data_IF_809261731558
#
_entry.id   IF_809261731558
#
_cell.length_a   1.000
_cell.length_b   1.000
_cell.length_c   1.000
_cell.angle_alpha   90.00
_cell.angle_beta   90.00
_cell.angle_gamma   90.00
#
_symmetry.space_group_name_H-M   'P 1'
#
loop_
_entity.id
_entity.type
_entity.pdbx_description
1 polymer ?
#
# COMPACT_ATOMS: atom_id res chain seq x y z
N UNK A 1 -23.75 9.40 -0.62
CA UNK A 1 -22.98 8.67 -0.70
C UNK A 1 -21.87 8.68 -1.09
N UNK A 2 -20.60 7.43 -0.42
CA UNK A 2 -19.29 7.80 -0.39
C UNK A 2 -19.27 6.72 -1.35
N UNK A 3 -18.93 6.68 -2.40
CA UNK A 3 -18.42 5.71 -3.58
C UNK A 3 -16.93 6.24 -3.69
N UNK A 4 -16.59 6.76 -3.19
CA UNK A 4 -15.11 7.40 -4.04
C UNK A 4 -13.46 6.82 -3.25
N UNK A 5 -14.16 6.60 -1.76
CA UNK A 5 -12.94 5.75 -0.92
C UNK A 5 -13.56 4.65 -0.33
N UNK A 6 -12.64 3.56 0.01
CA UNK A 6 -13.07 2.30 0.68
C UNK A 6 -12.54 2.81 2.00
N UNK A 7 -12.10 3.62 2.34
CA UNK A 7 -12.55 4.24 3.99
C UNK A 7 -13.55 4.11 4.72
N UNK A 8 -13.88 3.20 5.98
CA UNK A 8 -14.73 2.89 6.52
C UNK A 8 -15.85 1.94 6.27
N UNK A 9 -15.40 0.43 4.78
CA UNK A 9 -16.09 -0.28 4.50
C UNK A 9 -15.45 -1.05 4.50
N UNK A 10 -15.76 -2.35 4.63
CA UNK A 10 -15.20 -4.00 5.27
C UNK A 10 -13.80 -4.04 4.24
N UNK A 11 -13.82 -3.72 3.07
CA UNK A 11 -12.49 -3.76 2.37
C UNK A 11 -11.33 -3.21 3.10
N UNK A 12 -11.44 -1.86 3.83
CA UNK A 12 -10.44 -0.97 4.63
C UNK A 12 -10.74 -2.25 5.79
N UNK A 13 -11.28 -3.25 6.30
CA UNK A 13 -11.25 -3.97 7.57
C UNK A 13 -10.29 -5.03 7.24
N UNK A 14 -10.21 -5.73 6.46
CA UNK A 14 -9.86 -6.46 5.76
C UNK A 14 -8.34 -6.28 5.27
N UNK A 15 -8.12 -5.22 4.99
CA UNK A 15 -6.86 -4.77 4.68
C UNK A 15 -5.75 -4.27 5.86
N UNK A 16 -6.43 -4.02 6.91
CA UNK A 16 -6.55 -3.66 8.45
C UNK A 16 -5.84 -5.39 8.88
N UNK A 17 -7.00 -6.08 8.74
CA UNK A 17 -6.42 -7.66 9.14
C UNK A 17 -5.31 -8.02 8.28
N UNK A 18 -5.21 -8.13 7.14
CA UNK A 18 -3.95 -8.67 6.57
C UNK A 18 -2.83 -7.73 6.75
N UNK A 19 -2.49 -6.84 7.40
CA UNK A 19 -1.56 -6.07 7.95
C UNK A 19 -1.63 -6.56 9.59
N UNK A 20 -1.98 -6.79 10.26
CA UNK A 20 -1.97 -7.74 11.40
C UNK A 20 -2.04 -8.90 11.55
N UNK A 21 -2.05 -9.49 10.45
CA UNK A 21 -1.43 -11.33 9.87
C UNK A 21 -2.70 -11.75 10.07
N UNK A 22 -4.08 -11.14 9.93
CA UNK A 22 -5.37 -12.30 10.63
C UNK A 22 -6.00 -12.22 9.81
N UNK A 23 -7.28 -12.69 9.81
CA UNK A 23 -8.48 -12.62 9.43
C UNK A 23 -9.17 -11.45 9.88
N UNK A 24 -10.66 -11.24 9.21
CA UNK A 24 -11.05 -9.89 10.04
C UNK A 24 -12.07 -10.75 10.80
N UNK A 25 -12.41 -11.88 11.03
CA UNK A 25 -13.31 -12.75 12.12
C UNK A 25 -11.79 -12.78 13.52
N UNK A 26 -10.60 -12.92 13.13
CA UNK A 26 -9.54 -13.36 14.19
C UNK A 26 -9.33 -11.62 14.94
N UNK A 27 -9.66 -10.43 13.70
CA UNK A 27 -9.73 -9.38 14.65
C UNK A 27 -10.62 -8.95 15.24
N UNK A 28 -11.97 -9.06 14.94
CA UNK A 28 -13.00 -9.02 15.82
C UNK A 28 -12.88 -9.45 17.00
N UNK A 29 -12.50 -10.97 17.18
CA UNK A 29 -12.00 -11.23 18.49
C UNK A 29 -11.41 -11.06 19.55
N UNK A 30 -9.78 -10.77 18.28
CA UNK A 30 -9.02 -10.00 19.30
C UNK A 30 -9.66 -8.55 19.93
N UNK A 31 -10.28 -7.46 19.21
CA UNK A 31 -10.70 -6.67 19.73
C UNK A 31 -11.70 -6.41 20.84
N UNK A 32 -12.43 -7.45 20.95
CA UNK A 32 -13.11 -8.07 21.98
C UNK A 32 -11.93 -7.97 23.56
N UNK A 33 -10.99 -8.59 23.36
CA UNK A 33 -10.08 -8.18 24.08
C UNK A 33 -9.20 -7.33 24.55
N UNK A 34 -9.49 -5.89 23.90
CA UNK A 34 -8.76 -5.30 24.02
C UNK A 34 -8.98 -4.11 25.23
N UNK A 35 -8.04 -3.79 25.88
CA UNK A 35 -7.73 -3.00 27.52
C UNK A 35 -7.83 -1.40 27.30
N UNK A 36 -7.16 -1.31 25.79
CA UNK A 36 -7.41 0.17 25.80
C UNK A 36 -7.74 0.61 24.00
N UNK A 37 -7.67 2.08 23.83
CA UNK A 37 -7.59 2.12 22.28
C UNK A 37 -6.57 3.08 22.17
N UNK A 38 -6.25 3.01 20.75
CA UNK A 38 -5.08 4.65 20.34
C UNK A 38 -5.97 5.15 19.17
N UNK A 39 -5.97 6.63 19.20
CA UNK A 39 -5.97 7.33 18.18
C UNK A 39 -5.09 6.87 16.86
N UNK A 40 -6.19 6.71 15.83
CA UNK A 40 -5.54 6.29 14.34
C UNK A 40 -6.26 7.07 13.58
N UNK A 41 -5.52 7.74 12.63
CA UNK A 41 -6.12 8.71 11.44
C UNK A 41 -7.82 8.13 10.63
N UNK A 42 -8.63 8.84 11.22
CA UNK A 42 -9.93 7.98 10.63
C UNK A 42 -9.97 8.28 8.89
N UNK A 43 -8.89 8.31 8.21
CA UNK A 43 -8.74 8.70 6.57
C UNK A 43 -9.38 7.78 5.89
N UNK A 44 -7.88 7.13 5.63
CA UNK A 44 -7.66 5.82 4.19
C UNK A 44 -7.08 5.28 4.86
N UNK A 45 -6.72 3.81 4.61
CA UNK A 45 -6.04 2.61 4.58
C UNK A 45 -4.62 3.24 4.62
N UNK A 46 -4.26 4.08 4.04
CA UNK A 46 -2.53 4.35 4.00
C UNK A 46 -2.44 5.13 5.59
N UNK A 47 -3.39 6.24 5.65
CA UNK A 47 -3.05 6.94 7.04
C UNK A 47 -2.75 6.11 8.17
N UNK A 48 -4.32 4.81 8.22
CA UNK A 48 -4.15 4.24 8.94
C UNK A 48 -3.16 3.26 9.42
N UNK A 49 -2.47 2.95 8.35
CA UNK A 49 -1.37 1.82 8.12
C UNK A 49 -0.39 2.39 8.71
N UNK A 50 -0.25 3.89 8.75
CA UNK A 50 1.34 4.80 9.24
C UNK A 50 1.10 4.90 10.01
N UNK A 51 0.15 5.24 10.93
CA UNK A 51 -0.27 4.93 12.01
C UNK A 51 -0.21 3.67 13.80
N UNK A 52 -0.61 2.36 12.77
CA UNK A 52 -0.86 1.10 12.75
C UNK A 52 0.70 0.98 12.87
N UNK A 53 1.34 0.49 11.91
CA UNK A 53 2.84 0.18 11.79
C UNK A 53 3.68 0.72 13.35
N UNK A 54 3.57 2.04 13.18
CA UNK A 54 4.49 2.40 14.62
C UNK A 54 3.88 1.46 15.75
N UNK A 55 3.05 1.48 16.12
CA UNK A 55 2.04 1.23 17.25
C UNK A 55 2.55 -0.24 17.11
N UNK A 56 2.80 -1.67 16.30
CA UNK A 56 3.33 -3.04 16.12
C UNK A 56 4.70 -2.49 16.63
N UNK A 57 5.30 -1.64 15.90
CA UNK A 57 6.94 -1.73 16.55
C UNK A 57 7.29 -1.11 17.89
N UNK A 58 6.27 -0.49 18.47
CA UNK A 58 6.37 -0.75 19.51
C UNK A 58 5.72 -1.43 20.84
N UNK A 59 5.57 -2.50 20.07
CA UNK A 59 5.22 -3.82 20.94
C UNK A 59 3.63 -3.45 21.73
N UNK A 60 2.83 -2.93 20.96
CA UNK A 60 1.29 -2.39 21.01
C UNK A 60 0.59 -3.77 21.25
N UNK A 61 -0.12 -4.30 22.16
CA UNK A 61 -1.12 -5.46 22.16
C UNK A 61 -1.93 -5.06 20.43
N UNK A 62 -1.84 -6.40 20.51
CA UNK A 62 -2.54 -6.64 19.14
C UNK A 62 -4.37 -6.30 18.87
N UNK A 63 -4.64 -6.77 20.01
CA UNK A 63 -6.03 -6.40 20.33
C UNK A 63 -6.80 -4.93 20.52
N UNK A 64 -5.50 -4.13 21.30
CA UNK A 64 -5.90 -2.73 21.33
C UNK A 64 -5.78 -2.16 19.72
N UNK A 65 -4.66 -2.22 19.22
CA UNK A 65 -4.73 -2.10 17.76
C UNK A 65 -5.95 -2.55 16.98
N UNK A 66 -6.49 -3.18 16.92
CA UNK A 66 -7.73 -4.08 16.34
C UNK A 66 -8.73 -3.30 17.06
N UNK A 67 -9.32 -2.81 17.98
CA UNK A 67 -10.15 -2.07 18.37
C UNK A 67 -10.09 -0.74 18.23
N UNK A 68 -8.65 -0.22 18.20
CA UNK A 68 -8.42 1.23 18.08
C UNK A 68 -9.22 1.64 15.98
N UNK A 69 -8.35 -0.17 15.47
CA UNK A 69 -8.88 0.39 13.88
C UNK A 69 -10.55 0.48 13.93
N UNK A 70 -11.30 -0.39 14.24
CA UNK A 70 -12.84 -0.27 14.30
C UNK A 70 -13.27 0.79 14.61
N UNK A 71 -12.81 1.41 15.91
CA UNK A 71 -13.03 3.22 16.88
C UNK A 71 -12.80 3.95 15.17
N UNK A 72 -11.34 3.91 14.33
CA UNK A 72 -11.34 4.74 13.15
C UNK A 72 -12.42 4.71 11.94
N UNK A 73 -12.93 3.14 12.16
CA UNK A 73 -14.06 2.94 10.90
C UNK A 73 -14.90 3.84 10.87
N UNK A 74 -15.48 3.73 12.77
CA UNK A 74 -17.00 4.34 13.01
C UNK A 74 -16.97 5.98 12.83
N UNK A 75 -15.63 6.63 13.36
CA UNK A 75 -15.25 8.16 13.12
C UNK A 75 -15.58 8.26 11.64
N UNK A 76 -14.41 7.73 11.17
CA UNK A 76 -14.32 8.02 9.64
C UNK A 76 -16.49 7.86 8.88
N UNK A 77 -16.87 6.85 9.16
CA UNK A 77 -18.24 6.54 8.56
C UNK A 77 -19.38 7.73 9.21
N UNK A 78 -19.03 7.95 10.08
CA UNK A 78 -19.75 9.42 10.81
C UNK A 78 -19.43 10.43 10.26
N UNK A 79 -18.11 10.82 9.84
CA UNK A 79 -18.07 11.67 9.65
C UNK A 79 -18.03 11.75 8.14
N UNK A 80 -17.83 10.88 7.15
CA UNK A 80 -18.39 11.02 5.62
C UNK A 80 -19.90 11.12 5.59
N UNK A 81 -20.35 10.05 6.21
CA UNK A 81 -22.15 9.90 5.97
C UNK A 81 -22.78 11.08 6.95
N UNK A 82 -22.18 11.27 7.80
CA UNK A 82 -23.36 12.25 8.76
C UNK A 82 -23.14 13.97 8.11
N UNK A 83 -22.10 14.30 7.96
CA UNK A 83 -21.86 15.61 6.71
C UNK A 83 -22.49 16.86 8.58
N UNK A 84 -22.03 16.79 9.93
CA UNK A 84 -22.17 17.40 10.66
C UNK A 84 -23.90 16.85 11.16
N UNK A 85 -24.69 16.21 10.58
CA UNK A 85 -26.32 15.99 10.94
C UNK A 85 -26.21 14.94 11.71
N UNK A 86 -26.80 15.44 13.22
CA UNK A 86 -27.26 14.02 14.18
C UNK A 86 -27.95 12.82 13.47
N UNK A 87 -27.09 12.09 13.65
CA UNK A 87 -28.10 10.39 13.45
C UNK A 87 -28.41 9.79 14.66
N UNK A 88 -29.98 9.93 14.55
CA UNK A 88 -30.98 9.85 15.82
C UNK A 88 -31.98 8.88 15.21
N UNK A 89 -32.38 7.95 16.51
CA UNK A 89 -33.95 7.41 16.39
C UNK A 89 -33.68 5.75 16.36
N UNK A 90 -33.88 4.82 15.64
CA UNK A 90 -34.37 3.74 15.14
C UNK A 90 -33.09 3.11 14.40
N UNK A 91 -32.17 2.91 14.68
CA UNK A 91 -31.01 2.17 14.03
C UNK A 91 -31.05 1.02 13.40
N UNK A 92 -30.79 1.00 12.08
CA UNK A 92 -30.39 -0.55 11.65
C UNK A 92 -29.36 -1.02 11.09
N UNK A 93 -28.37 -1.89 11.68
CA UNK A 93 -27.00 -1.86 11.04
C UNK A 93 -27.37 -3.11 10.07
N UNK A 94 -26.87 -3.09 8.98
CA UNK A 94 -27.40 -3.51 7.94
C UNK A 94 -25.72 -4.07 7.21
N UNK A 95 -25.34 -5.33 6.22
CA UNK A 95 -24.13 -5.25 5.44
C UNK A 95 -23.61 -5.90 5.80
N UNK A 96 -22.47 -6.65 5.01
CA UNK A 96 -21.44 -7.36 5.71
C UNK A 96 -20.40 -6.93 6.86
N UNK A 97 -20.17 -5.86 6.83
CA UNK A 97 -18.88 -5.56 8.55
C UNK A 97 -19.54 -5.44 9.81
N UNK A 98 -20.62 -5.07 9.37
CA UNK A 98 -21.96 -4.88 10.62
C UNK A 98 -22.95 -5.86 10.61
N UNK A 99 -22.86 -7.11 10.04
CA UNK A 99 -23.40 -8.30 10.52
C UNK A 99 -22.34 -8.94 10.79
N UNK A 100 -21.14 -9.30 10.36
CA UNK A 100 -20.08 -10.17 11.07
C UNK A 100 -19.87 -9.33 12.49
N UNK A 101 -19.20 -8.21 12.69
CA UNK A 101 -18.54 -7.00 13.39
C UNK A 101 -19.37 -7.10 14.49
N UNK A 102 -19.17 -7.63 15.49
CA UNK A 102 -19.85 -7.20 17.10
C UNK A 102 -19.53 -5.88 18.00
N UNK A 103 -17.85 -5.97 17.58
CA UNK A 103 -17.44 -4.87 17.97
C UNK A 103 -17.46 -3.57 17.29
N UNK A 104 -17.77 -4.08 16.25
CA UNK A 104 -17.97 -2.36 15.02
C UNK A 104 -19.61 -1.90 15.38
N UNK A 105 -20.35 -3.03 15.83
CA UNK A 105 -21.54 -2.73 16.16
C UNK A 105 -21.55 -1.81 17.81
N UNK A 106 -20.86 -2.37 18.14
CA UNK A 106 -20.78 -1.51 20.01
C UNK A 106 -20.15 -0.47 19.74
N UNK A 107 -19.39 0.05 18.51
CA UNK A 107 -18.35 0.83 18.75
C UNK A 107 -19.40 2.06 18.22
N UNK A 108 -20.53 1.89 16.70
CA UNK A 108 -21.19 2.65 16.33
C UNK A 108 -22.34 3.19 17.75
N UNK A 109 -22.94 1.66 18.40
CA UNK A 109 -23.88 2.78 19.49
C UNK A 109 -22.63 3.55 20.38
N UNK A 110 -21.69 3.10 20.91
CA UNK A 110 -21.05 4.15 22.05
C UNK A 110 -21.09 5.48 21.69
N UNK A 111 -20.30 5.38 19.57
CA UNK A 111 -20.09 7.03 19.35
C UNK A 111 -21.11 7.39 19.36
N UNK A 112 -22.75 7.01 18.52
CA UNK A 112 -24.26 7.99 18.37
C UNK A 112 -24.42 8.15 19.62
N UNK A 113 -24.61 7.03 20.95
CA UNK A 113 -25.31 6.77 22.08
C UNK A 113 -26.72 6.46 21.56
N UNK A 114 -26.32 5.46 20.66
CA UNK A 114 -27.83 4.57 20.20
C UNK A 114 -27.63 2.99 20.74
N UNK A 115 -28.79 2.42 20.39
CA UNK A 115 -28.79 0.75 20.58
C UNK A 115 -29.32 0.81 19.27
N UNK A 116 -28.42 0.12 18.45
CA UNK A 116 -28.45 -0.10 17.14
C UNK A 116 -29.26 -1.53 16.48
N UNK A 117 -29.87 -1.93 16.02
CA UNK A 117 -30.35 -3.26 15.62
C UNK A 117 -30.01 -3.68 14.01
N UNK A 118 -29.26 -5.09 14.54
CA UNK A 118 -28.82 -5.89 13.33
C UNK A 118 -29.83 -7.30 13.02
N UNK A 119 -30.76 -6.80 12.27
CA UNK A 119 -31.89 -8.13 12.08
C UNK A 119 -31.44 -9.19 11.61
N UNK A 120 -32.47 -10.32 11.80
CA UNK A 120 -32.19 -11.64 10.78
C UNK A 120 -32.01 -11.29 9.74
N UNK A 121 -30.97 -12.39 8.76
CA UNK A 121 -30.92 -11.70 7.26
C UNK A 121 -30.54 -10.54 6.97
N UNK A 122 -29.69 -9.41 7.54
CA UNK A 122 -29.09 -8.55 7.54
C UNK A 122 -28.16 -8.46 6.03
N UNK A 123 -27.86 -9.41 5.80
CA UNK A 123 -26.75 -9.57 4.69
C UNK A 123 -27.85 -9.54 3.44
N UNK A 124 -29.29 -10.27 3.26
CA UNK A 124 -30.13 -9.81 2.52
C UNK A 124 -30.91 -9.02 2.06
N UNK A 125 -30.96 -8.18 2.91
CA UNK A 125 -31.95 -6.81 2.90
C UNK A 125 -31.91 -6.15 1.97
N UNK A 126 -30.74 -6.06 1.28
CA UNK A 126 -31.07 -5.67 -0.33
C UNK A 126 -31.40 -6.04 -1.43
N UNK A 127 -31.11 -7.54 -1.37
CA UNK A 127 -31.85 -8.68 -2.38
C UNK A 127 -33.26 -8.29 -2.24
N UNK A 128 -33.86 -8.08 -0.96
CA UNK A 128 -35.24 -8.50 -0.04
C UNK A 128 -35.81 -6.77 -0.59
N UNK A 129 -35.31 -6.28 -0.64
CA UNK A 129 -35.76 -4.85 -0.58
C UNK A 129 -36.01 -4.70 -2.38
N UNK A 130 -34.40 -5.01 -3.24
CA UNK A 130 -34.85 -5.10 -4.79
C UNK A 130 -36.45 -6.21 -4.95
N UNK A 131 -36.18 -7.40 -4.08
CA UNK A 131 -37.80 -8.37 -4.43
C UNK A 131 -39.13 -7.55 -4.32
N UNK A 132 -38.93 -7.08 -2.76
CA UNK A 132 -40.05 -5.84 -2.70
C UNK A 132 -40.77 -5.16 -4.15
N UNK A 133 -39.60 -4.41 -4.34
CA UNK A 133 -39.55 -3.41 -5.63
C UNK A 133 -40.11 -3.78 -6.71
N UNK A 134 -39.99 -5.30 -6.64
CA UNK A 134 -40.27 -5.67 -7.86
C UNK A 134 -42.34 -6.01 -8.68
N UNK A 135 -41.96 -5.50 -9.44
CA UNK A 135 -43.62 -5.39 -9.81
C UNK A 135 -44.07 -6.17 -11.20
N UNK A 136 -43.14 -6.41 -11.96
CA UNK A 136 -43.41 -7.12 -13.58
C UNK A 136 -43.35 -8.45 -13.02
N UNK A 137 -44.31 -9.15 -13.51
CA UNK A 137 -43.86 -10.74 -13.85
C UNK A 137 -43.40 -10.85 -15.08
N UNK A 138 -42.22 -11.93 -14.60
CA UNK A 138 -41.44 -12.48 -16.02
C UNK A 138 -41.88 -14.39 -16.37
N UNK A 139 -41.99 -14.31 -17.29
CA UNK A 139 -42.11 -15.93 -17.24
C UNK A 139 -40.29 -16.77 -17.81
N UNK A 140 -40.58 -17.45 -16.53
CA UNK A 140 -38.80 -18.01 -16.46
C UNK A 140 -38.23 -18.44 -17.73
N UNK A 141 -38.58 -19.28 -18.56
CA UNK A 141 -38.35 -19.74 -19.81
C UNK A 141 -38.18 -18.55 -21.20
N UNK A 142 -38.65 -17.53 -20.99
CA UNK A 142 -37.93 -16.87 -21.62
C UNK A 142 -36.79 -15.74 -21.36
N UNK A 143 -36.94 -15.62 -20.01
CA UNK A 143 -35.48 -14.85 -19.27
C UNK A 143 -34.26 -15.59 -19.29
N UNK A 144 -34.53 -17.34 -19.72
CA UNK A 144 -33.55 -17.92 -19.76
C UNK A 144 -32.65 -18.35 -21.20
N UNK A 145 -34.30 -18.22 -22.03
CA UNK A 145 -33.85 -17.86 -23.49
C UNK A 145 -33.21 -16.52 -23.86
N UNK A 146 -34.09 -15.77 -22.89
CA UNK A 146 -32.53 -14.14 -23.02
C UNK A 146 -31.00 -14.50 -22.71
N UNK A 147 -30.74 -15.26 -21.36
CA UNK A 147 -29.89 -15.42 -21.04
C UNK A 147 -28.97 -16.40 -21.87
N UNK A 148 -29.32 -17.13 -22.47
CA UNK A 148 -28.56 -18.04 -23.92
C UNK A 148 -28.41 -17.03 -24.59
N UNK A 149 -28.99 -16.03 -24.91
CA UNK A 149 -28.76 -15.27 -26.50
C UNK A 149 -27.66 -14.10 -26.09
N UNK A 150 -27.59 -13.98 -24.15
CA UNK A 150 -27.17 -12.36 -24.25
C UNK A 150 -25.46 -12.77 -24.81
N UNK A 151 -25.22 -11.89 -25.31
CA UNK A 151 -23.78 -11.65 -25.41
C UNK A 151 -22.94 -10.26 -24.70
N UNK A 152 -22.34 -10.55 -24.11
CA UNK A 152 -21.98 -9.26 -23.26
C UNK A 152 -21.23 -8.41 -24.00
N UNK A 153 -22.06 -7.32 -24.36
CA UNK A 153 -21.82 -6.53 -25.71
C UNK A 153 -21.39 -5.08 -25.20
N UNK A 154 -20.76 -5.20 -23.51
CA UNK A 154 -20.39 -4.66 -23.07
C UNK A 154 -19.60 -3.72 -23.81
N UNK A 155 -19.13 -2.61 -24.33
CA UNK A 155 -17.98 -1.87 -25.14
C UNK A 155 -17.33 -1.18 -24.42
N UNK A 156 -16.29 -1.69 -23.71
CA UNK A 156 -15.49 -1.04 -22.64
C UNK A 156 -14.84 0.24 -23.50
N UNK A 157 -14.60 0.97 -23.25
CA UNK A 157 -13.39 2.21 -23.75
C UNK A 157 -11.97 1.22 -23.64
N UNK A 158 -11.44 1.31 -24.72
CA UNK A 158 -10.32 0.58 -24.38
C UNK A 158 -9.26 1.42 -25.55
N UNK A 159 -8.30 1.12 -24.02
CA UNK A 159 -6.89 2.65 -24.41
C UNK A 159 -5.94 1.54 -25.68
N UNK A 160 -5.11 1.86 -26.32
CA UNK A 160 -4.29 1.57 -27.29
C UNK A 160 -3.11 0.75 -26.16
N UNK A 161 -2.44 -0.40 -27.18
CA UNK A 161 -1.87 -1.05 -26.28
C UNK A 161 -0.22 -0.67 -25.51
N UNK A 162 -0.49 -0.99 -24.18
CA UNK A 162 1.40 -0.07 -23.89
C UNK A 162 2.26 -0.51 -25.01
N UNK A 163 2.23 -1.61 -26.03
CA UNK A 163 3.17 -1.61 -26.90
C UNK A 163 2.32 -2.34 -27.91
N UNK A 164 2.54 -1.74 -29.24
CA UNK A 164 2.28 -2.31 -30.34
C UNK A 164 3.18 -3.68 -30.72
N UNK A 165 4.17 -3.65 -30.64
CA UNK A 165 5.28 -4.84 -30.96
C UNK A 165 6.24 -5.45 -30.14
N UNK A 166 6.72 -6.56 -30.40
CA UNK A 166 8.02 -6.83 -29.30
C UNK A 166 8.66 -6.29 -29.16
N UNK A 167 9.22 -5.95 -30.91
CA UNK A 167 10.44 -4.96 -31.26
C UNK A 167 10.34 -3.50 -30.59
N UNK A 168 9.43 -3.03 -30.40
CA UNK A 168 8.91 -1.94 -29.73
C UNK A 168 9.41 -1.75 -27.94
N UNK A 169 8.85 -2.98 -27.34
CA UNK A 169 9.28 -3.52 -26.27
C UNK A 169 10.78 -3.55 -26.08
N UNK A 170 10.99 -4.25 -27.20
CA UNK A 170 12.60 -4.89 -26.96
C UNK A 170 13.70 -3.34 -26.64
N UNK A 171 13.51 -2.36 -27.77
CA UNK A 171 13.95 -1.20 -28.01
C UNK A 171 13.47 -0.26 -26.35
N UNK A 172 12.42 -0.33 -25.80
CA UNK A 172 12.00 0.19 -24.46
C UNK A 172 13.34 -0.22 -23.76
N UNK A 173 13.19 -1.26 -23.69
CA UNK A 173 13.85 -2.68 -22.47
C UNK A 173 15.29 -2.10 -23.12
N UNK A 174 15.80 -1.90 -24.05
CA UNK A 174 17.41 -1.97 -24.19
C UNK A 174 17.80 -0.25 -23.83
N UNK A 175 17.14 0.70 -24.24
CA UNK A 175 16.83 1.87 -23.55
C UNK A 175 17.03 2.35 -22.13
N UNK A 176 16.48 1.39 -21.25
CA UNK A 176 16.73 1.56 -19.45
C UNK A 176 17.97 0.54 -19.26
N UNK A 177 18.30 -0.62 -20.40
CA UNK A 177 19.33 -1.14 -19.52
C UNK A 177 20.34 -0.46 -20.00
N UNK A 178 20.50 -0.13 -20.97
CA UNK A 178 21.84 0.48 -21.16
C UNK A 178 22.19 2.07 -20.26
N UNK A 179 21.52 2.34 -19.12
CA UNK A 179 21.42 3.28 -18.02
C UNK A 179 21.71 2.45 -16.61
N UNK A 180 22.60 1.42 -16.75
CA UNK A 180 23.28 0.94 -15.50
C UNK A 180 23.99 1.04 -14.15
N UNK A 181 24.04 1.13 -13.08
CA UNK A 181 24.78 1.46 -12.02
C UNK A 181 26.34 0.18 -12.10
N UNK A 182 27.25 0.73 -11.99
CA UNK A 182 28.77 0.37 -12.31
C UNK A 182 28.47 -0.29 -11.18
N UNK A 183 29.03 -2.07 -11.34
CA UNK A 183 28.94 -2.98 -10.62
C UNK A 183 30.27 -3.58 -10.67
N UNK A 184 31.21 -4.37 -9.31
CA UNK A 184 32.12 -4.90 -9.34
C UNK A 184 31.78 -6.21 -8.40
N UNK A 185 32.52 -6.86 -8.65
CA UNK A 185 32.69 -8.28 -7.73
C UNK A 185 33.46 -7.95 -6.18
N UNK A 186 32.52 -8.17 -5.19
CA UNK A 186 32.63 -8.25 -3.61
C UNK A 186 33.87 -8.50 -3.63
N UNK A 187 34.55 -9.69 -4.06
CA UNK A 187 35.59 -10.13 -3.25
C UNK A 187 36.42 -9.85 -4.13
N UNK A 188 36.65 -9.07 -5.23
CA UNK A 188 38.15 -8.70 -5.69
C UNK A 188 38.65 -7.39 -5.12
N UNK A 189 37.77 -6.34 -4.09
CA UNK A 189 37.07 -5.15 -3.28
C UNK A 189 38.42 -5.39 -2.70
N UNK A 190 39.61 -4.38 -2.75
CA UNK A 190 40.18 -3.95 -1.76
C UNK A 190 40.40 -2.49 -1.24
N UNK A 191 39.82 -2.01 -0.27
CA UNK A 191 39.56 -0.95 0.40
C UNK A 191 38.62 -0.60 1.29
N UNK A 192 38.19 0.62 1.83
CA UNK A 192 36.79 1.06 2.72
C UNK A 192 35.83 1.48 1.70
N UNK A 193 34.94 0.83 2.40
CA UNK A 193 32.82 0.85 1.94
C UNK A 193 32.20 1.37 2.63
N UNK A 194 31.37 2.12 1.78
CA UNK A 194 29.63 2.50 1.90
C UNK A 194 28.98 2.08 2.35
N UNK A 195 27.79 2.31 3.61
CA UNK A 195 26.43 1.00 3.27
C UNK A 195 25.44 2.34 3.25
N UNK A 196 24.52 1.78 2.15
CA UNK A 196 23.28 2.64 2.76
C UNK A 196 21.98 2.02 2.88
N UNK A 197 21.28 1.97 3.98
CA UNK A 197 20.28 0.94 4.34
C UNK A 197 18.88 2.18 3.99
N UNK A 198 18.09 1.73 3.04
CA UNK A 198 16.96 2.46 2.66
C UNK A 198 15.91 0.96 3.90
N UNK A 199 15.04 1.80 4.75
CA UNK A 199 13.79 1.41 5.31
C UNK A 199 12.63 2.11 5.31
N UNK A 200 11.71 1.49 3.90
CA UNK A 200 10.72 1.69 3.59
C UNK A 200 9.31 1.08 4.71
N UNK A 201 8.35 1.70 3.96
CA UNK A 201 6.81 1.15 4.93
C UNK A 201 6.75 0.03 4.05
N UNK A 202 7.33 -0.73 3.58
CA UNK A 202 7.22 -1.99 2.74
C UNK A 202 8.10 -2.72 2.45
N UNK A 203 9.35 -2.37 2.30
CA UNK A 203 10.85 -3.14 1.70
C UNK A 203 11.92 -2.29 2.78
N UNK A 204 13.06 -3.10 2.27
CA UNK A 204 14.17 -2.78 3.02
C UNK A 204 15.45 -2.86 2.28
N UNK A 205 16.02 -1.92 1.75
CA UNK A 205 16.90 -2.10 0.64
C UNK A 205 18.43 -1.50 1.60
N UNK A 206 19.33 -2.55 1.39
CA UNK A 206 20.51 -2.15 1.47
C UNK A 206 21.47 -2.36 0.25
N UNK A 207 22.42 -1.24 0.05
CA UNK A 207 23.68 -1.47 -0.44
C UNK A 207 25.08 -0.77 -0.28
N UNK A 208 25.62 -1.73 -0.17
CA UNK A 208 27.51 -1.76 -0.73
C UNK A 208 27.73 -1.20 -1.49
N UNK A 209 28.44 0.42 -1.58
CA UNK A 209 29.46 0.65 -2.84
C UNK A 209 31.18 0.83 -1.77
N UNK A 210 31.89 0.71 -2.89
CA UNK A 210 33.16 1.60 -2.89
C UNK A 210 33.24 2.74 -3.13
N UNK A 211 34.82 3.46 -2.84
CA UNK A 211 34.90 4.76 -2.76
C UNK A 211 34.70 5.44 -4.21
N UNK A 212 34.45 4.89 -5.14
CA UNK A 212 34.24 4.91 -6.57
C UNK A 212 32.82 4.87 -7.07
N UNK A 213 31.67 4.64 -5.75
CA UNK A 213 30.44 4.79 -5.94
C UNK A 213 30.01 3.70 -6.53
N UNK A 214 30.73 2.40 -7.25
CA UNK A 214 30.67 1.07 -7.88
C UNK A 214 30.15 -0.23 -7.10
N UNK A 215 28.27 -0.28 -7.22
CA UNK A 215 28.10 -1.28 -6.48
C UNK A 215 28.78 -2.67 -6.06
N UNK A 216 28.97 -3.03 -4.82
CA UNK A 216 29.69 -3.76 -4.62
C UNK A 216 28.69 -5.38 -4.01
N UNK A 217 27.38 -4.99 -3.30
CA UNK A 217 26.51 -5.42 -2.81
C UNK A 217 25.15 -4.36 -2.84
N UNK A 218 23.79 -5.62 -3.05
CA UNK A 218 22.51 -5.29 -2.91
C UNK A 218 21.42 -6.42 -2.41
N UNK A 219 20.90 -6.16 -1.78
CA UNK A 219 19.51 -6.51 -1.14
C UNK A 219 18.76 -5.86 -1.20
N UNK A 220 17.45 -6.48 -1.70
CA UNK A 220 15.84 -6.00 -1.55
C UNK A 220 14.83 -7.00 -0.81
N UNK A 221 14.03 -6.85 0.16
CA UNK A 221 13.09 -8.09 0.76
C UNK A 221 12.24 -6.79 1.25
N UNK A 222 11.09 -7.54 1.60
CA UNK A 222 9.90 -7.26 2.91
C UNK A 222 10.68 -6.86 3.68
N UNK A 223 10.03 -5.80 4.22
CA UNK A 223 10.20 -5.48 5.61
C UNK A 223 9.54 -6.30 7.05
N UNK A 224 8.07 -6.87 6.19
CA UNK A 224 7.46 -7.70 7.10
C UNK A 224 7.34 -6.97 8.74
N UNK A 225 6.89 -5.70 8.38
CA UNK A 225 6.74 -4.82 9.76
C UNK A 225 7.79 -4.44 10.98
N UNK A 226 9.11 -5.18 10.58
CA UNK A 226 10.19 -5.43 11.48
C UNK A 226 11.50 -5.67 10.89
N UNK A 227 11.88 -3.85 10.23
CA UNK A 227 13.17 -4.12 9.47
C UNK A 227 14.53 -4.56 9.90
N UNK A 228 14.29 -4.48 11.60
CA UNK A 228 15.85 -4.70 12.20
C UNK A 228 16.43 -6.23 12.20
N UNK A 229 15.85 -7.06 12.08
CA UNK A 229 16.38 -8.23 12.19
C UNK A 229 16.41 -8.49 11.04
N UNK A 230 15.91 -8.52 9.94
CA UNK A 230 16.21 -8.64 8.56
C UNK A 230 17.87 -7.45 8.28
N UNK A 231 17.61 -6.14 8.48
CA UNK A 231 19.26 -5.53 8.30
C UNK A 231 20.32 -6.24 9.25
N UNK A 232 20.04 -6.56 10.47
CA UNK A 232 21.13 -7.52 10.76
C UNK A 232 21.13 -8.73 10.32
N UNK A 233 20.58 -9.80 9.61
CA UNK A 233 20.92 -10.66 9.08
C UNK A 233 21.64 -10.13 8.23
N UNK A 234 21.33 -9.43 7.06
CA UNK A 234 22.49 -8.99 6.03
C UNK A 234 23.39 -8.71 6.30
N UNK A 235 23.73 -7.47 7.26
CA UNK A 235 24.88 -7.13 7.65
C UNK A 235 25.97 -7.87 8.19
N UNK A 236 25.27 -9.53 8.94
CA UNK A 236 25.77 -10.40 9.38
C UNK A 236 26.67 -11.35 8.61
N UNK A 237 25.60 -11.49 7.38
CA UNK A 237 26.09 -12.29 5.95
C UNK A 237 27.50 -11.51 5.16
N UNK A 238 27.24 -10.23 5.31
CA UNK A 238 28.22 -9.61 4.97
C UNK A 238 29.47 -9.56 5.77
N UNK A 239 29.86 -9.33 6.84
CA UNK A 239 30.34 -9.56 7.30
C UNK A 239 31.36 -11.08 7.74
N UNK A 240 30.30 -11.88 7.51
CA UNK A 240 30.91 -13.50 7.77
C UNK A 240 31.88 -13.56 6.12
N UNK A 241 30.89 -13.15 5.20
CA UNK A 241 31.59 -13.39 4.22
C UNK A 241 32.74 -12.78 3.69
N UNK A 242 32.57 -11.81 4.12
CA UNK A 242 33.90 -10.92 4.00
C UNK A 242 34.76 -9.96 5.23
N UNK A 243 35.29 -11.18 5.87
CA UNK A 243 35.84 -10.80 7.31
C UNK A 243 37.01 -9.39 7.41
N UNK A 244 37.69 -9.19 6.55
CA UNK A 244 38.23 -7.88 6.15
C UNK A 244 37.62 -6.69 6.02
N UNK A 245 36.50 -6.47 6.11
CA UNK A 245 35.50 -5.59 5.21
C UNK A 245 36.04 -4.22 6.09
N UNK A 246 36.49 -3.25 5.57
CA UNK A 246 36.69 -1.83 5.97
C UNK A 246 35.22 -1.34 5.81
N UNK A 247 34.91 -0.72 6.98
CA UNK A 247 33.39 0.02 6.41
C UNK A 247 33.85 1.64 6.80
N UNK A 248 33.44 2.90 6.09
CA UNK A 248 33.93 3.86 6.34
C UNK A 248 32.52 4.94 6.79
N UNK A 249 31.50 4.27 6.48
CA UNK A 249 30.32 4.87 7.18
C UNK A 249 29.32 4.16 6.53
N UNK A 250 27.84 4.44 7.53
CA UNK A 250 26.82 3.72 7.01
C UNK A 250 25.54 4.87 7.92
N UNK A 251 24.41 4.88 6.43
CA UNK A 251 23.85 5.91 6.38
C UNK A 251 22.48 5.15 5.90
N UNK A 252 21.67 5.88 6.91
CA UNK A 252 20.15 5.18 6.55
C UNK A 252 19.43 6.50 5.80
N UNK A 253 18.21 5.73 5.90
CA UNK A 253 17.05 6.51 4.71
C UNK A 253 15.67 5.72 5.27
N UNK A 254 14.71 6.42 4.59
CA UNK A 254 13.64 6.29 4.20
C UNK A 254 11.95 6.43 5.95
N UNK A 255 11.14 5.46 6.13
CA UNK A 255 10.22 5.83 7.10
C UNK A 255 10.96 5.00 8.74
N UNK A 256 11.82 4.03 8.58
CA UNK A 256 12.39 3.67 9.85
C UNK A 256 13.78 4.29 9.79
N UNK A 257 14.18 5.16 9.07
CA UNK A 257 15.75 6.56 9.27
C UNK A 257 16.13 6.19 10.42
N UNK A 258 15.48 6.94 11.81
CA UNK A 258 15.72 6.75 13.10
C UNK A 258 16.04 5.34 13.74
N UNK A 259 14.74 4.89 13.59
CA UNK A 259 14.80 3.30 14.30
C UNK A 259 15.80 2.38 13.99
N UNK A 260 16.51 2.78 12.71
CA UNK A 260 17.82 2.04 12.30
C UNK A 260 19.02 2.52 12.50
N UNK A 261 19.47 4.04 12.21
CA UNK A 261 20.34 4.64 12.65
C UNK A 261 20.22 4.60 14.15
N UNK A 262 19.38 4.75 15.52
CA UNK A 262 19.60 4.13 16.54
C UNK A 262 19.91 2.58 16.70
N UNK A 263 19.81 2.22 16.45
CA UNK A 263 19.38 0.12 16.58
C UNK A 263 21.36 -0.17 16.05
N UNK A 264 21.53 0.17 15.29
CA UNK A 264 22.63 0.12 14.27
C UNK A 264 23.78 1.31 14.67
N UNK A 265 23.41 2.03 15.25
CA UNK A 265 24.55 3.26 15.48
C UNK A 265 25.15 4.25 14.35
N UNK A 266 24.30 4.32 13.29
CA UNK A 266 24.71 4.52 12.09
C UNK A 266 24.97 5.94 11.71
N UNK A 267 25.88 6.47 10.95
CA UNK A 267 26.80 7.76 11.09
C UNK A 267 25.88 8.57 10.70
N UNK A 268 25.29 8.62 9.47
CA UNK A 268 24.26 9.41 9.22
C UNK A 268 22.64 9.18 8.98
N UNK A 269 21.68 10.04 8.76
CA UNK A 269 20.37 9.51 8.56
C UNK A 269 19.66 10.72 7.54
N UNK A 270 19.18 10.64 6.64
CA UNK A 270 18.75 11.11 5.44
C UNK A 270 17.60 11.60 5.42
N UNK A 271 17.19 12.39 5.04
CA UNK A 271 15.56 12.36 4.12
C UNK A 271 15.74 11.85 2.88
N UNK A 272 14.56 10.69 2.88
CA UNK A 272 14.53 10.24 1.55
C UNK A 272 14.73 11.06 0.23
N UNK A 273 14.20 11.77 0.33
CA UNK A 273 13.75 13.25 -0.97
C UNK A 273 15.61 13.65 -1.30
N UNK A 274 16.32 13.59 0.24
CA UNK A 274 18.00 13.86 -0.74
C UNK A 274 18.43 12.89 -0.53
N UNK A 275 18.08 11.70 -0.13
CA UNK A 275 18.77 10.32 -0.52
C UNK A 275 18.32 10.18 -1.93
N UNK A 276 17.62 10.24 -2.45
CA UNK A 276 17.07 10.07 -3.97
C UNK A 276 17.87 11.30 -4.77
N UNK A 277 17.68 12.59 -4.78
CA UNK A 277 18.42 13.39 -5.56
C UNK A 277 19.96 13.29 -5.53
N UNK A 278 20.60 13.13 -4.00
CA UNK A 278 21.84 12.94 -4.06
C UNK A 278 22.13 11.56 -5.17
N UNK A 279 21.40 10.42 -5.57
CA UNK A 279 22.11 9.44 -5.61
C UNK A 279 21.92 9.61 -7.92
N UNK A 280 20.40 10.88 -7.93
CA UNK A 280 19.96 10.61 -9.42
C UNK A 280 20.86 11.96 -9.98
N UNK A 281 21.58 12.74 -9.03
CA UNK A 281 22.58 13.91 -10.10
C UNK A 281 23.97 13.44 -10.08
N UNK A 282 24.22 12.20 -9.33
CA UNK A 282 25.07 11.29 -9.45
C UNK A 282 25.61 10.90 -10.77
N UNK A 283 24.44 10.07 -10.99
CA UNK A 283 24.56 9.20 -11.91
C UNK A 283 24.06 9.81 -13.17
N UNK A 284 23.00 10.87 -13.28
CA UNK A 284 22.77 11.54 -14.14
C UNK A 284 22.66 13.51 -13.92
N UNK A 285 24.02 13.90 -13.71
CA UNK A 285 24.23 15.30 -13.68
C UNK A 285 23.33 16.40 -14.05
N UNK A 286 22.73 15.92 -15.27
CA UNK A 286 21.43 16.89 -16.14
C UNK A 286 20.15 16.26 -15.78
N UNK A 287 19.88 16.01 -14.82
CA UNK A 287 18.46 15.29 -14.41
C UNK A 287 17.63 16.65 -14.32
N UNK A 288 16.77 16.88 -14.98
CA UNK A 288 15.89 18.11 -14.48
C UNK A 288 14.46 17.31 -13.86
N UNK A 289 13.99 16.19 -13.88
CA UNK A 289 12.55 15.94 -13.04
C UNK A 289 13.13 14.37 -12.55
N UNK A 290 12.72 13.94 -12.05
CA UNK A 290 12.55 12.80 -10.92
C UNK A 290 11.21 11.83 -10.50
N UNK A 291 10.91 11.45 -10.63
CA UNK A 291 9.48 10.76 -10.52
C UNK A 291 9.85 9.18 -9.83
N UNK A 292 9.34 9.73 -8.48
CA UNK A 292 9.22 8.38 -7.63
C UNK A 292 8.02 7.92 -6.95
N UNK A 293 8.13 6.11 -7.51
CA UNK A 293 6.27 5.58 -7.00
C UNK A 293 6.76 4.68 -5.83
N UNK A 294 6.74 4.76 -4.65
CA UNK A 294 6.53 3.95 -3.39
C UNK A 294 5.69 2.71 -3.41
N UNK A 295 6.16 2.15 -2.05
CA UNK A 295 4.81 1.34 -2.23
C UNK A 295 3.74 2.10 -1.42
N UNK A 296 3.67 2.79 -0.96
CA UNK A 296 2.45 3.94 -0.35
C UNK A 296 2.39 5.27 -1.12
N UNK A 297 3.35 5.67 -1.36
CA UNK A 297 3.01 7.28 -1.65
C UNK A 297 4.07 7.59 -3.26
N UNK A 298 3.87 8.43 -3.29
CA UNK A 298 4.62 8.79 -4.73
C UNK A 298 5.17 10.06 -4.58
N UNK A 299 6.29 10.49 -5.30
CA UNK A 299 6.83 11.77 -5.12
C UNK A 299 7.18 12.12 -6.43
N UNK A 300 7.40 13.80 -6.65
CA UNK A 300 8.02 13.92 -7.70
C UNK A 300 8.79 15.10 -7.85
N UNK A 301 10.05 15.36 -7.84
CA UNK A 301 11.18 16.44 -7.91
C UNK A 301 11.31 17.06 -9.27
N UNK A 302 11.25 18.34 -9.23
CA UNK A 302 11.66 19.40 -10.35
C UNK A 302 13.15 20.20 -9.54
N UNK A 303 14.22 19.94 -10.35
CA UNK A 303 15.44 20.29 -10.66
C UNK A 303 15.41 21.63 -11.09
N UNK A 304 15.76 22.66 -10.77
CA UNK A 304 16.58 23.78 -11.43
C UNK A 304 17.77 24.10 -11.12
N UNK A 305 18.76 24.95 -11.97
CA UNK A 305 19.94 25.13 -11.32
C UNK A 305 20.63 23.86 -10.73
N UNK A 306 20.86 22.83 -10.94
CA UNK A 306 21.15 21.60 -10.33
C UNK A 306 20.43 21.72 -8.42
N UNK A 307 19.53 22.14 -7.85
CA UNK A 307 18.95 21.98 -6.78
C UNK A 307 17.28 21.76 -7.59
N UNK A 308 16.86 21.00 -6.16
CA UNK A 308 15.05 21.02 -5.88
C UNK A 308 14.46 22.05 -6.15
N UNK A 309 13.58 22.53 -6.95
CA UNK A 309 13.18 23.88 -6.73
C UNK A 309 11.54 23.96 -6.78
N UNK A 310 11.08 22.46 -7.00
CA UNK A 310 9.88 21.88 -6.34
C UNK A 310 10.03 20.50 -6.22
N UNK A 311 8.86 20.15 -4.60
CA UNK A 311 8.96 18.75 -5.00
C UNK A 311 7.06 18.39 -4.13
N UNK A 312 6.57 17.55 -5.80
CA UNK A 312 4.96 17.09 -5.37
C UNK A 312 5.26 15.98 -4.48
N UNK A 313 4.10 16.35 -4.07
CA UNK A 313 3.76 14.29 -2.29
C UNK A 313 2.70 14.24 -2.69
N UNK A 314 2.02 12.95 -2.78
CA UNK A 314 1.11 12.26 -2.69
C UNK A 314 1.41 11.05 -1.77
N UNK A 315 0.70 11.78 -0.59
CA UNK A 315 0.94 10.89 0.35
C UNK A 315 -0.58 10.28 0.91
N UNK A 316 -1.31 11.33 0.76
CA UNK A 316 -3.30 10.73 0.73
C UNK A 316 -3.55 9.89 0.21
N UNK A 317 -3.16 9.28 -0.97
CA UNK A 317 -3.48 8.45 -1.73
C UNK A 317 -2.62 7.20 -2.03
N UNK A 318 -2.77 5.78 -1.99
CA UNK A 318 -2.14 4.83 -2.63
C UNK A 318 -2.12 4.18 -3.96
N UNK A 319 -3.55 5.17 -4.33
CA UNK A 319 -3.78 4.94 -5.76
C UNK A 319 -2.50 5.35 -6.92
N UNK A 320 -2.45 4.45 -7.83
CA UNK A 320 -0.79 4.47 -8.54
C UNK A 320 -0.11 4.05 -7.69
N UNK A 321 0.12 3.50 -6.44
CA UNK A 321 1.24 2.81 -5.65
C UNK A 321 1.74 1.79 -5.98
N UNK A 322 3.08 1.19 -5.51
CA UNK A 322 3.24 -0.75 -5.56
C UNK A 322 1.87 -0.98 -4.88
N UNK A 323 1.75 -0.75 -3.59
CA UNK A 323 0.33 -1.49 -2.69
C UNK A 323 -1.02 -1.55 -3.68
N UNK A 324 -1.39 -0.96 -4.34
CA UNK A 324 -2.36 -0.61 -5.41
C UNK A 324 -2.08 -1.70 -6.49
N UNK A 325 -1.17 -1.63 -7.95
CA UNK A 325 -0.74 -2.61 -7.48
C UNK A 325 -1.18 -4.32 -7.19
N UNK A 326 -0.21 -4.47 -6.10
CA UNK A 326 -0.32 -5.79 -5.13
C UNK A 326 -1.41 -5.84 -4.91
N UNK A 327 -2.87 -5.10 -4.18
CA UNK A 327 -3.68 -5.82 -4.12
C UNK A 327 -4.52 -6.02 -5.34
N UNK A 328 -4.21 -5.53 -6.34
CA UNK A 328 -5.04 -6.05 -7.96
C UNK A 328 -4.52 -7.26 -8.27
N UNK A 329 -3.23 -7.80 -8.53
CA UNK A 329 -2.49 -8.89 -8.41
C UNK A 329 -3.06 -9.62 -7.75
N UNK A 330 -3.50 -9.55 -6.38
CA UNK A 330 -3.79 -10.55 -5.52
C UNK A 330 -5.31 -10.92 -5.70
N UNK A 331 -6.28 -9.89 -5.67
CA UNK A 331 -7.47 -10.05 -6.36
C UNK A 331 -7.36 -10.94 -7.35
N UNK A 332 -6.48 -11.05 -8.15
CA UNK A 332 -7.05 -11.60 -9.41
C UNK A 332 -6.28 -12.76 -9.38
N UNK A 333 -5.50 -13.11 -8.30
CA UNK A 333 -4.87 -14.53 -8.09
C UNK A 333 -3.30 -14.25 -8.62
N UNK A 334 -2.85 -13.19 -8.87
CA UNK A 334 -1.30 -13.19 -9.27
C UNK A 334 0.00 -12.60 -8.43
N UNK A 335 1.05 -13.20 -8.73
CA UNK A 335 1.99 -12.67 -8.05
C UNK A 335 1.85 -11.36 -9.03
N UNK A 336 2.52 -9.89 -8.67
CA UNK A 336 2.68 -8.84 -8.78
C UNK A 336 3.96 -8.75 -10.40
N UNK A 337 4.62 -9.58 -10.15
CA UNK A 337 5.67 -9.73 -11.23
C UNK A 337 5.21 -10.41 -12.50
N UNK A 338 3.87 -11.12 -12.35
CA UNK A 338 3.03 -11.85 -13.23
C UNK A 338 2.19 -10.98 -13.31
N UNK A 339 1.50 -10.50 -12.77
CA UNK A 339 0.18 -9.87 -13.37
C UNK A 339 1.06 -8.51 -14.50
N UNK A 340 2.21 -7.65 -13.54
CA UNK A 340 3.05 -6.62 -14.76
C UNK A 340 2.70 -7.58 -15.85
N UNK A 341 3.35 -8.71 -16.20
CA UNK A 341 3.60 -9.03 -17.58
C UNK A 341 2.32 -9.78 -18.34
N UNK A 342 1.28 -9.33 -17.74
CA UNK A 342 0.33 -9.83 -18.88
C UNK A 342 0.11 -8.40 -19.29
N UNK A 343 0.45 -7.13 -19.10
CA UNK A 343 -0.28 -5.85 -19.37
C UNK A 343 0.79 -5.73 -20.15
N UNK A 344 2.04 -6.07 -20.50
CA UNK A 344 2.54 -6.03 -21.27
C UNK A 344 2.44 -5.66 -23.25
N UNK A 345 1.25 -6.49 -23.75
CA UNK A 345 0.73 -6.96 -24.95
C UNK A 345 -0.65 -6.77 -25.13
N UNK A 346 -1.15 -6.57 -23.74
CA UNK A 346 -2.69 -6.27 -23.90
C UNK A 346 -3.09 -5.24 -24.97
N UNK A 347 -4.02 -6.40 -25.91
CA UNK A 347 -4.54 -5.72 -27.36
C UNK A 347 -5.78 -5.17 -26.70
N UNK A 348 -6.40 -4.97 -25.64
CA UNK A 348 -7.43 -4.36 -25.95
C UNK A 348 -7.86 -3.87 -23.93
N UNK A 349 -6.51 -3.41 -23.47
CA UNK A 349 -6.58 -2.62 -22.19
C UNK A 349 -7.80 -1.48 -21.92
N UNK A 350 -8.51 -1.94 -21.13
CA UNK A 350 -9.43 -0.96 -20.40
C UNK A 350 -9.19 0.30 -19.83
N UNK A 351 -9.80 1.10 -20.11
CA UNK A 351 -9.79 2.18 -19.24
C UNK A 351 -10.72 2.30 -18.09
N UNK A 352 -9.92 2.23 -16.99
CA UNK A 352 -10.29 2.19 -15.32
C UNK A 352 -10.97 3.38 -15.29
N UNK A 353 -10.73 4.42 -15.82
CA UNK A 353 -11.08 5.89 -15.93
C UNK A 353 -10.33 6.78 -14.34
N UNK A 354 -10.03 8.01 -14.76
CA UNK A 354 -8.94 8.81 -13.79
C UNK A 354 -9.49 9.37 -12.54
N UNK A 355 -10.55 8.46 -11.72
CA UNK A 355 -10.96 8.77 -10.44
C UNK A 355 -9.56 8.73 -9.57
N UNK A 356 -8.10 8.62 -10.17
CA UNK A 356 -6.74 8.87 -9.23
C UNK A 356 -6.09 10.28 -10.20
N UNK A 357 -7.13 11.13 -11.38
CA UNK A 357 -6.03 12.16 -11.85
C UNK A 357 -6.12 13.53 -11.01
N UNK A 358 -7.15 13.36 -10.08
CA UNK A 358 -7.43 14.81 -9.08
C UNK A 358 -5.81 14.61 -8.06
N UNK A 359 -4.89 14.45 -8.35
CA UNK A 359 -3.29 14.42 -7.70
C UNK A 359 -2.70 15.63 -8.36
#
# INVERSE_FOLDING_TARGET
MNGSCAGGTGAFIDQMATLLKMSAEEMNKAAEQAQRTYTIASRCGVFAKSDVQPLINQGARTEDIAASIYKAVVNQTIAGLAQGRPIKGNILYLGGPLTFSTVLRKSFDEALNVTGICPENSLLYVALGAALYADKEFVLTEVAAALDKYAATATYASEPPLFASKEEYEAFHARHMSHSVPRVAFGAHCGPVHIGIDSGSTTVKLVVVDEKSQILYTNYQPNLGNPLPLIREQLLKIYKEHPGLQVASVTTTGYGEELVKNAFRCDYGLVETVAHFTAAKYFMPDVDFIIDIGGQDMKCFKIEDGAISNIFLNEACSSGCGSFLQTFAQALGYDVKEFAALGLFADRPVDLGLSLIHI
#
